data_IF_996588634124
#
_entry.id   IF_996588634124
#
_cell.length_a   1.000
_cell.length_b   1.000
_cell.length_c   1.000
_cell.angle_alpha   90.00
_cell.angle_beta   90.00
_cell.angle_gamma   90.00
#
_symmetry.space_group_name_H-M   'P 1'
#
loop_
_entity.id
_entity.type
_entity.pdbx_description
1 polymer ?
#
# COMPACT_ATOMS: atom_id res chain seq x y z
N UNK A 1 -6.55 36.30 -11.23
CA UNK A 1 -5.36 36.37 -12.30
C UNK A 1 -6.29 37.91 -12.99
N UNK A 2 -7.04 37.25 -13.72
CA UNK A 2 -8.05 38.67 -14.79
C UNK A 2 -8.06 40.19 -13.72
N UNK A 3 -8.20 40.12 -12.67
CA UNK A 3 -8.50 41.25 -11.99
C UNK A 3 -7.13 41.82 -11.93
N UNK A 4 -5.74 41.77 -11.74
CA UNK A 4 -4.79 41.99 -11.38
C UNK A 4 -3.98 42.42 -12.86
N UNK A 5 -4.71 41.61 -14.28
CA UNK A 5 -4.01 41.70 -15.39
C UNK A 5 -5.54 43.22 -15.92
N UNK A 6 -6.23 43.27 -15.28
CA UNK A 6 -7.54 44.62 -16.17
C UNK A 6 -6.45 45.67 -14.81
N UNK A 7 -6.55 45.61 -13.94
CA UNK A 7 -5.44 46.65 -13.08
C UNK A 7 -4.62 47.52 -13.85
N UNK A 8 -3.27 46.44 -14.00
CA UNK A 8 -2.06 46.69 -14.88
C UNK A 8 -2.67 47.09 -16.04
N UNK A 9 -2.99 46.76 -16.77
CA UNK A 9 -3.72 47.09 -18.59
C UNK A 9 -4.31 48.60 -18.11
N UNK A 10 -5.16 49.19 -17.38
CA UNK A 10 -5.85 50.22 -17.07
C UNK A 10 -4.51 51.60 -16.26
N UNK A 11 -3.36 50.63 -15.85
CA UNK A 11 -2.45 51.48 -15.18
C UNK A 11 -1.47 51.72 -16.26
N UNK A 12 -1.01 50.77 -17.31
CA UNK A 12 -0.63 51.09 -18.53
C UNK A 12 -0.71 52.02 -19.37
N UNK A 13 -2.57 52.43 -19.38
CA UNK A 13 -3.14 53.06 -20.53
C UNK A 13 -2.99 54.62 -19.97
N UNK A 14 -2.88 54.54 -18.37
CA UNK A 14 -2.84 55.84 -17.79
C UNK A 14 -1.60 56.64 -17.51
N UNK A 15 -0.56 55.66 -17.92
CA UNK A 15 0.91 56.04 -18.34
C UNK A 15 1.42 55.75 -16.80
N UNK A 16 0.89 54.72 -15.98
CA UNK A 16 1.01 54.46 -14.64
C UNK A 16 2.03 53.34 -14.61
N UNK A 17 3.17 53.03 -13.34
CA UNK A 17 3.80 51.62 -13.38
C UNK A 17 3.05 50.69 -12.74
N UNK A 18 3.65 48.99 -13.46
CA UNK A 18 2.98 47.98 -12.94
C UNK A 18 2.33 47.60 -11.42
N UNK A 19 1.31 47.10 -11.12
CA UNK A 19 0.78 47.07 -9.76
C UNK A 19 0.87 46.01 -9.37
N UNK A 20 0.82 45.43 -8.28
CA UNK A 20 0.90 44.40 -7.40
C UNK A 20 0.59 44.33 -6.20
N UNK A 21 0.38 43.04 -5.53
CA UNK A 21 -0.53 42.74 -4.22
C UNK A 21 0.69 43.37 -2.87
N UNK A 22 0.49 43.93 -2.76
CA UNK A 22 1.29 44.86 -1.18
C UNK A 22 1.27 44.01 -0.51
N UNK A 23 1.56 42.78 0.61
CA UNK A 23 1.24 41.71 1.52
C UNK A 23 1.27 42.62 2.89
N UNK A 24 2.39 42.95 2.72
CA UNK A 24 2.40 44.00 4.35
C UNK A 24 1.69 44.84 4.40
N UNK A 25 1.23 45.95 3.65
CA UNK A 25 -0.16 46.98 3.62
C UNK A 25 -1.39 45.95 3.47
N UNK A 26 -1.66 44.71 2.94
CA UNK A 26 -2.93 44.06 3.44
C UNK A 26 -2.92 43.32 4.79
N UNK A 27 -1.93 43.04 5.38
CA UNK A 27 -1.55 42.72 6.25
C UNK A 27 -1.53 43.85 7.67
N UNK A 28 -1.48 45.01 7.53
CA UNK A 28 -1.70 45.98 8.11
C UNK A 28 -3.47 46.43 8.00
N UNK A 29 -4.12 46.52 7.20
CA UNK A 29 -5.19 46.74 6.97
C UNK A 29 -6.41 45.87 7.62
N UNK A 30 -5.73 44.92 7.50
CA UNK A 30 -6.59 43.42 8.04
C UNK A 30 -6.47 43.44 9.76
N UNK A 31 -5.19 44.01 10.21
CA UNK A 31 -5.23 44.38 11.34
C UNK A 31 -5.72 45.73 12.20
N UNK A 32 -6.00 46.47 11.18
CA UNK A 32 -6.59 47.85 11.40
C UNK A 32 -7.96 47.50 11.50
N UNK A 33 -8.21 46.56 11.37
CA UNK A 33 -10.24 46.11 11.37
C UNK A 33 -10.94 45.96 10.22
N UNK A 34 -10.40 46.22 8.67
CA UNK A 34 -10.27 46.49 7.56
C UNK A 34 -11.33 45.05 7.29
N UNK A 35 -12.44 44.96 6.70
CA UNK A 35 -13.18 43.66 6.27
C UNK A 35 -13.90 43.69 5.25
N UNK A 36 -13.62 45.06 4.19
CA UNK A 36 -14.17 45.30 2.82
C UNK A 36 -13.21 46.12 2.02
N UNK A 37 -13.63 45.67 0.82
CA UNK A 37 -12.95 46.33 -0.68
C UNK A 37 -12.57 47.77 -0.85
N UNK A 38 -13.99 47.92 0.87
CA UNK A 38 -14.04 50.14 0.02
C UNK A 38 -12.77 50.62 0.94
N UNK A 39 -12.07 49.62 2.16
CA UNK A 39 -11.00 49.96 2.79
C UNK A 39 -9.41 50.47 1.76
N UNK A 40 -9.32 49.62 0.47
CA UNK A 40 -8.31 49.72 -0.51
C UNK A 40 -8.82 50.29 -1.55
N UNK A 41 -10.08 51.03 -2.06
CA UNK A 41 -10.71 52.18 -2.66
C UNK A 41 -10.22 53.06 -1.83
N UNK A 42 -10.69 53.71 -0.49
CA UNK A 42 -10.62 55.41 0.25
C UNK A 42 -8.91 55.07 0.21
N UNK A 43 -8.53 54.10 0.51
CA UNK A 43 -6.84 54.46 0.49
C UNK A 43 -6.41 54.84 -0.74
N UNK A 44 -6.62 54.51 -1.93
CA UNK A 44 -6.42 55.04 -3.28
C UNK A 44 -6.50 56.19 -3.41
N UNK A 45 -7.96 56.61 -3.04
CA UNK A 45 -8.66 58.22 -3.06
C UNK A 45 -7.61 59.20 -2.30
N UNK A 46 -7.65 58.53 -0.98
CA UNK A 46 -6.34 59.41 0.05
C UNK A 46 -4.84 59.64 -0.47
N UNK A 47 -4.74 58.35 -1.20
CA UNK A 47 -3.33 58.73 -1.82
C UNK A 47 -3.20 59.81 -3.42
N UNK A 48 -4.24 59.80 -3.84
CA UNK A 48 -4.56 60.76 -5.02
C UNK A 48 -4.86 62.16 -4.27
N UNK A 49 -5.44 62.47 -3.24
CA UNK A 49 -5.78 63.49 -2.72
C UNK A 49 -4.42 64.49 -1.86
N UNK A 50 -3.59 63.33 -1.02
CA UNK A 50 -2.59 64.14 0.01
C UNK A 50 -1.39 64.20 -1.31
N UNK A 51 -1.43 63.46 -2.43
CA UNK A 51 -0.32 63.26 -3.33
C UNK A 51 -0.19 64.79 -4.20
N UNK A 52 -1.85 65.10 -4.29
CA UNK A 52 -2.46 66.39 -5.03
C UNK A 52 -2.19 67.60 -4.19
N UNK A 53 -2.88 67.79 -3.23
CA UNK A 53 -3.05 68.67 -1.92
C UNK A 53 -1.91 69.34 -1.81
N UNK A 54 -0.62 68.05 -1.30
CA UNK A 54 0.40 68.70 -0.17
C UNK A 54 1.73 68.16 -1.06
N UNK A 55 1.84 68.43 -2.27
CA UNK A 55 3.10 68.50 -3.48
C UNK A 55 4.36 68.86 -2.93
N UNK A 56 4.16 70.05 -2.71
CA UNK A 56 5.39 71.21 -1.74
C UNK A 56 5.62 70.51 -0.29
N UNK A 57 4.82 69.74 0.51
CA UNK A 57 5.39 69.24 1.70
C UNK A 57 6.23 68.07 1.33
N UNK A 58 5.87 67.33 0.52
CA UNK A 58 6.48 65.81 0.13
C UNK A 58 7.80 66.27 -0.62
N UNK A 59 8.34 67.34 -1.26
CA UNK A 59 9.05 67.45 -2.10
C UNK A 59 10.30 67.67 -0.87
N UNK A 60 10.10 68.16 0.60
CA UNK A 60 10.75 68.48 1.85
C UNK A 60 11.41 67.38 2.37
N UNK A 61 10.77 65.82 2.04
CA UNK A 61 11.66 64.67 2.43
C UNK A 61 12.92 64.27 2.65
N UNK A 62 13.64 64.51 3.36
CA UNK A 62 14.96 63.88 3.28
C UNK A 62 15.24 62.59 2.96
N UNK A 63 15.98 62.67 1.78
CA UNK A 63 16.27 61.24 1.17
C UNK A 63 16.77 59.89 2.26
N UNK A 64 17.67 60.78 3.08
CA UNK A 64 17.87 59.40 4.30
C UNK A 64 16.56 58.92 5.05
N UNK A 65 15.66 59.59 5.39
CA UNK A 65 14.65 59.02 5.63
C UNK A 65 14.13 57.96 5.00
N UNK A 66 13.94 58.30 3.36
CA UNK A 66 13.92 57.03 2.66
C UNK A 66 14.19 56.04 2.65
N UNK A 67 15.77 56.31 2.67
CA UNK A 67 16.88 55.34 2.33
C UNK A 67 16.94 54.37 3.95
N UNK A 68 16.10 55.11 5.15
CA UNK A 68 16.28 54.08 6.03
C UNK A 68 15.01 53.57 6.06
N UNK A 69 14.19 53.93 5.61
CA UNK A 69 12.65 52.54 5.44
C UNK A 69 12.66 52.22 4.63
N UNK A 70 13.24 51.82 3.73
CA UNK A 70 14.19 51.08 2.52
C UNK A 70 14.59 49.92 2.80
N UNK A 71 15.66 50.32 3.83
CA UNK A 71 16.65 49.15 4.67
C UNK A 71 15.56 48.62 5.76
N UNK A 72 14.87 49.44 6.49
CA UNK A 72 13.80 48.22 7.66
C UNK A 72 13.13 47.29 6.21
N UNK A 73 12.61 47.64 5.43
CA UNK A 73 11.45 47.12 4.66
C UNK A 73 12.33 45.93 4.16
N UNK A 74 13.04 46.29 3.68
CA UNK A 74 14.31 45.20 3.35
C UNK A 74 14.49 43.69 3.71
N UNK A 75 14.61 44.62 5.49
CA UNK A 75 14.75 43.50 6.42
C UNK A 75 13.99 42.53 6.81
N UNK A 76 12.58 43.26 7.03
CA UNK A 76 11.49 42.85 6.78
C UNK A 76 11.26 41.47 6.21
N UNK A 77 11.59 41.44 5.02
CA UNK A 77 11.41 40.83 3.74
C UNK A 77 12.13 39.27 4.06
N UNK A 78 13.29 39.41 4.51
CA UNK A 78 14.10 38.48 4.72
C UNK A 78 13.34 37.44 6.52
N UNK A 79 12.72 36.45 6.19
CA UNK A 79 12.19 35.48 6.81
C UNK A 79 13.63 34.42 7.17
N UNK A 80 14.28 34.64 8.20
CA UNK A 80 15.16 34.18 8.86
C UNK A 80 15.07 32.73 9.04
N UNK A 81 13.43 32.09 9.20
CA UNK A 81 13.09 30.68 9.39
C UNK A 81 12.79 30.02 8.22
N UNK A 82 13.18 30.70 7.26
CA UNK A 82 13.17 29.57 5.67
C UNK A 82 14.22 29.49 5.24
N UNK A 83 15.22 30.22 5.40
CA UNK A 83 16.63 29.93 5.29
C UNK A 83 17.38 28.70 6.00
N UNK A 84 16.86 28.77 7.43
CA UNK A 84 17.14 27.66 8.24
C UNK A 84 16.78 26.21 7.93
N UNK A 85 15.55 26.21 7.41
CA UNK A 85 14.59 25.08 6.61
C UNK A 85 15.49 24.64 4.85
N UNK A 86 15.62 25.32 4.63
CA UNK A 86 16.24 25.12 3.50
C UNK A 86 17.81 24.73 3.20
N UNK A 87 18.31 24.69 4.64
CA UNK A 87 20.01 24.35 4.68
C UNK A 87 19.73 22.77 5.03
N UNK A 88 19.01 22.99 5.83
CA UNK A 88 18.35 21.01 6.08
C UNK A 88 17.57 20.59 5.29
N UNK A 89 16.85 20.74 4.41
CA UNK A 89 16.31 19.85 3.30
C UNK A 89 17.24 19.42 2.00
N UNK A 90 18.84 20.38 1.59
CA UNK A 90 19.47 20.15 0.85
C UNK A 90 19.33 21.33 -0.38
N UNK A 91 18.08 22.07 -0.58
CA UNK A 91 17.87 22.81 -1.53
C UNK A 91 18.26 24.22 -1.20
N UNK A 92 19.68 24.73 -0.60
CA UNK A 92 19.85 25.92 -0.45
C UNK A 92 20.84 26.23 -1.23
N UNK A 93 21.43 25.58 -2.27
CA UNK A 93 22.25 25.75 -3.86
C UNK A 93 21.43 26.35 -4.51
N UNK A 94 20.02 26.12 -4.45
CA UNK A 94 18.98 26.71 -5.65
C UNK A 94 18.74 28.49 -5.11
N UNK A 95 18.65 28.24 -3.97
CA UNK A 95 18.58 29.92 -3.41
C UNK A 95 19.99 30.76 -3.51
N UNK A 96 21.20 30.22 -3.47
CA UNK A 96 22.48 30.53 -3.38
C UNK A 96 22.13 31.04 -4.82
N UNK A 97 22.22 30.09 -5.21
CA UNK A 97 22.29 30.26 -7.05
C UNK A 97 21.59 31.88 -7.37
N UNK A 98 20.41 31.85 -7.00
CA UNK A 98 19.07 32.78 -7.21
C UNK A 98 19.78 34.21 -6.68
N UNK A 99 19.72 34.18 -5.67
CA UNK A 99 20.74 35.03 -5.19
C UNK A 99 22.24 36.09 -5.78
N UNK A 100 22.98 35.13 -6.12
CA UNK A 100 24.30 35.90 -6.58
C UNK A 100 24.00 35.68 -7.99
N UNK A 101 23.17 35.00 -8.69
CA UNK A 101 22.56 35.66 -9.97
C UNK A 101 21.44 37.28 -10.35
N UNK A 102 20.61 37.07 -9.01
CA UNK A 102 19.80 38.42 -8.97
C UNK A 102 21.20 39.50 -8.80
N UNK A 103 22.15 39.38 -7.76
CA UNK A 103 22.76 40.23 -7.40
C UNK A 103 23.60 41.09 -8.44
N UNK A 104 24.35 40.06 -8.99
CA UNK A 104 25.13 39.90 -10.05
C UNK A 104 24.99 40.17 -11.53
N UNK A 105 23.79 39.88 -12.04
CA UNK A 105 22.75 40.18 -13.32
C UNK A 105 21.78 40.92 -13.30
N UNK A 106 20.55 40.75 -13.19
CA UNK A 106 19.47 41.55 -12.76
C UNK A 106 18.67 40.55 -12.42
N UNK A 107 17.50 41.48 -11.55
CA UNK A 107 16.05 40.21 -11.59
C UNK A 107 15.67 39.44 -12.06
N UNK A 108 15.43 39.73 -13.48
CA UNK A 108 14.64 39.08 -14.45
C UNK A 108 15.63 37.72 -14.78
N UNK A 109 16.68 38.20 -15.06
CA UNK A 109 17.61 37.11 -15.37
C UNK A 109 18.04 36.02 -14.44
N UNK A 110 18.33 36.27 -13.05
CA UNK A 110 18.50 35.47 -12.02
C UNK A 110 16.80 34.91 -11.37
N UNK A 111 16.06 35.52 -11.68
CA UNK A 111 14.55 34.12 -11.83
C UNK A 111 14.52 33.34 -12.64
N UNK A 112 15.26 33.59 -13.72
CA UNK A 112 14.91 33.12 -15.31
C UNK A 112 15.82 31.64 -14.71
N UNK A 113 17.39 32.25 -14.31
CA UNK A 113 18.04 30.91 -14.05
C UNK A 113 17.76 29.54 -12.88
N UNK A 114 17.44 31.06 -11.71
CA UNK A 114 16.98 29.96 -10.48
C UNK A 114 15.75 29.25 -11.02
N UNK A 115 14.64 29.37 -11.81
CA UNK A 115 13.90 28.51 -11.82
C UNK A 115 13.95 27.38 -13.05
N UNK A 116 14.99 27.44 -13.99
CA UNK A 116 16.35 26.75 -14.85
C UNK A 116 16.66 25.66 -14.21
N UNK A 117 17.46 25.92 -13.10
CA UNK A 117 18.24 25.29 -12.12
C UNK A 117 16.92 24.36 -11.22
N UNK A 118 16.01 24.91 -10.69
CA UNK A 118 14.99 24.51 -9.87
C UNK A 118 14.21 23.07 -10.71
N UNK A 119 14.04 23.84 -12.10
CA UNK A 119 13.28 22.65 -13.11
C UNK A 119 14.69 21.73 -12.88
N UNK A 120 15.59 21.51 -13.17
CA UNK A 120 16.48 20.88 -13.76
C UNK A 120 16.69 19.54 -12.56
N UNK A 121 17.36 20.19 -11.41
CA UNK A 121 17.16 19.56 -9.74
C UNK A 121 15.79 18.39 -9.80
N UNK A 122 15.04 19.08 -9.88
CA UNK A 122 13.62 18.39 -10.01
C UNK A 122 13.37 17.30 -11.07
N UNK A 123 13.87 17.50 -12.19
CA UNK A 123 14.62 16.13 -13.27
C UNK A 123 15.45 15.40 -12.88
N UNK A 124 16.44 15.81 -12.33
CA UNK A 124 17.32 14.66 -11.66
C UNK A 124 17.16 14.24 -10.35
N UNK A 125 15.92 14.76 -9.75
CA UNK A 125 15.26 13.93 -8.88
C UNK A 125 14.51 12.88 -9.02
N UNK A 126 13.36 13.25 -10.13
CA UNK A 126 12.90 12.23 -10.83
C UNK A 126 13.25 10.97 -11.59
N UNK A 127 14.28 11.36 -12.13
CA UNK A 127 15.24 10.54 -12.68
C UNK A 127 15.68 9.60 -11.88
N UNK A 128 16.08 9.79 -10.45
CA UNK A 128 17.02 8.95 -9.54
C UNK A 128 16.14 8.00 -8.57
N UNK A 129 14.59 8.05 -8.92
CA UNK A 129 14.11 7.10 -8.34
C UNK A 129 14.67 5.62 -8.24
N UNK A 130 14.75 5.22 -6.45
CA UNK A 130 15.44 3.94 -6.38
C UNK A 130 14.77 2.91 -7.01
N UNK A 131 16.12 2.42 -8.03
CA UNK A 131 15.92 0.97 -8.40
C UNK A 131 17.24 0.31 -7.21
N UNK A 132 16.87 -0.45 -6.89
CA UNK A 132 17.69 -1.59 -5.87
C UNK A 132 17.49 -2.70 -6.81
N UNK A 133 18.45 -3.27 -6.83
CA UNK A 133 18.93 -4.93 -6.90
C UNK A 133 20.05 -5.36 -5.94
N UNK A 134 18.87 -6.61 -5.18
CA UNK A 134 19.75 -7.01 -4.08
C UNK A 134 19.51 -8.78 -3.98
N UNK A 135 20.68 -9.28 -3.91
CA UNK A 135 20.84 -10.84 -4.05
C UNK A 135 20.17 -11.33 -2.37
N UNK A 136 19.18 -12.66 -2.66
CA UNK A 136 18.24 -13.13 -1.58
C UNK A 136 18.88 -13.98 -1.00
N UNK A 137 19.71 -14.10 -0.35
CA UNK A 137 20.05 -15.49 0.69
C UNK A 137 21.56 -15.24 -0.01
N UNK A 138 22.48 -16.22 0.94
CA UNK A 138 23.96 -16.47 0.66
C UNK A 138 24.61 -16.98 -0.42
N UNK A 139 23.60 -17.80 -0.87
CA UNK A 139 23.61 -18.22 -2.27
C UNK A 139 22.90 -17.20 -3.33
N UNK A 140 23.76 -16.83 -4.17
CA UNK A 140 23.71 -15.90 -4.99
C UNK A 140 22.87 -16.36 -6.41
N UNK A 141 21.79 -17.64 -5.96
CA UNK A 141 20.58 -17.78 -7.35
C UNK A 141 19.18 -17.14 -7.62
N UNK A 142 19.20 -16.49 -6.44
CA UNK A 142 18.31 -15.70 -6.11
C UNK A 142 17.89 -14.03 -6.01
N UNK A 143 17.17 -13.51 -7.34
CA UNK A 143 17.61 -11.59 -6.96
C UNK A 143 16.63 -11.16 -7.20
N UNK A 144 16.17 -10.06 -5.99
CA UNK A 144 15.34 -9.25 -6.03
C UNK A 144 15.35 -8.08 -6.29
N UNK A 145 14.65 -6.88 -6.75
CA UNK A 145 14.75 -6.12 -7.92
C UNK A 145 13.82 -5.27 -7.42
N UNK A 146 14.19 -4.26 -6.67
CA UNK A 146 12.70 -3.01 -6.42
C UNK A 146 12.25 -1.91 -6.74
N UNK A 147 11.19 -1.56 -7.29
CA UNK A 147 11.23 -0.66 -8.36
C UNK A 147 9.92 0.48 -7.52
N UNK A 148 10.22 1.37 -6.86
CA UNK A 148 9.68 2.65 -6.79
C UNK A 148 9.10 3.79 -6.98
N UNK A 149 7.94 3.98 -7.22
CA UNK A 149 7.83 5.25 -7.47
C UNK A 149 6.88 5.76 -9.23
N UNK A 150 7.79 6.97 -9.78
CA UNK A 150 6.94 6.92 -11.31
C UNK A 150 7.60 6.44 -12.03
N UNK A 151 7.15 5.12 -12.94
CA UNK A 151 7.89 4.66 -14.09
C UNK A 151 7.80 5.48 -15.16
N UNK A 152 8.52 6.25 -15.78
CA UNK A 152 8.14 6.38 -16.79
C UNK A 152 9.92 6.56 -17.57
N UNK A 153 9.59 6.68 -19.35
CA UNK A 153 10.53 6.94 -19.99
C UNK A 153 11.52 7.43 -19.63
N UNK A 154 11.92 8.57 -18.77
CA UNK A 154 13.00 8.99 -18.22
C UNK A 154 14.14 8.17 -17.36
N UNK A 155 13.67 7.07 -16.72
CA UNK A 155 13.89 5.78 -15.66
C UNK A 155 14.70 4.79 -16.98
N UNK A 156 14.04 4.93 -17.91
CA UNK A 156 15.28 3.76 -18.85
C UNK A 156 16.30 3.52 -18.83
N UNK A 157 16.93 4.18 -18.77
CA UNK A 157 18.45 4.25 -19.04
C UNK A 157 18.93 3.42 -17.61
N UNK A 158 18.72 3.97 -16.71
CA UNK A 158 18.69 3.36 -15.09
C UNK A 158 18.44 2.22 -15.56
N UNK A 159 17.05 1.64 -15.24
CA UNK A 159 16.57 0.33 -15.35
C UNK A 159 17.16 -0.71 -16.46
N UNK A 160 17.48 -0.56 -17.59
CA UNK A 160 18.28 -1.28 -18.60
C UNK A 160 19.89 -1.37 -17.99
N UNK A 161 20.14 -0.52 -17.52
CA UNK A 161 21.70 -0.56 -17.02
C UNK A 161 21.66 -1.46 -15.46
N UNK A 162 20.50 -1.53 -14.74
CA UNK A 162 20.15 -2.27 -13.21
C UNK A 162 20.03 -4.18 -13.62
N UNK A 163 19.06 -4.28 -15.24
CA UNK A 163 18.67 -5.13 -15.53
C UNK A 163 19.54 -6.30 -16.18
N UNK A 164 20.64 -5.21 -16.68
CA UNK A 164 21.61 -5.57 -17.46
C UNK A 164 23.08 -6.24 -16.40
N UNK A 165 22.96 -5.59 -15.21
CA UNK A 165 23.91 -6.31 -14.22
C UNK A 165 23.53 -7.33 -13.61
N UNK A 166 22.48 -7.97 -13.80
CA UNK A 166 21.74 -9.27 -13.58
C UNK A 166 22.21 -10.28 -14.04
N UNK A 167 23.36 -11.24 -12.93
CA UNK A 167 23.85 -12.57 -13.72
C UNK A 167 22.82 -13.73 -14.81
N UNK A 168 23.05 -14.10 -15.63
CA UNK A 168 22.29 -15.04 -16.17
C UNK A 168 21.86 -16.08 -15.93
N UNK A 169 20.66 -16.51 -15.87
CA UNK A 169 20.39 -18.13 -15.51
C UNK A 169 19.99 -17.67 -14.12
N UNK A 170 19.98 -17.21 -13.49
CA UNK A 170 19.11 -16.96 -12.01
C UNK A 170 17.71 -15.96 -12.32
N UNK A 171 16.58 -16.85 -10.73
CA UNK A 171 15.60 -16.29 -10.80
C UNK A 171 15.57 -15.57 -10.24
N UNK A 172 15.27 -14.25 -10.70
CA UNK A 172 14.87 -12.42 -10.35
C UNK A 172 13.08 -12.47 -9.92
N UNK A 173 13.04 -12.27 -8.87
CA UNK A 173 11.96 -10.86 -8.18
C UNK A 173 11.37 -10.02 -8.70
N UNK A 174 11.17 -9.09 -9.63
CA UNK A 174 10.82 -7.82 -9.68
C UNK A 174 9.39 -6.98 -9.25
N UNK A 175 9.42 -6.44 -8.40
CA UNK A 175 8.81 -5.63 -7.05
C UNK A 175 8.50 -4.48 -8.25
N UNK A 176 7.11 -4.47 -8.59
CA UNK A 176 6.86 -3.12 -9.35
C UNK A 176 5.84 -2.77 -7.97
N UNK A 177 6.42 -0.88 -7.52
CA UNK A 177 5.14 -0.23 -6.75
C UNK A 177 5.28 1.12 -7.40
N UNK A 178 4.11 1.30 -8.63
CA UNK A 178 4.72 2.50 -9.57
C UNK A 178 2.80 3.54 -9.08
N UNK A 179 3.52 4.54 -9.25
CA UNK A 179 1.75 5.41 -8.89
C UNK A 179 1.41 5.68 -10.32
N UNK A 180 2.77 4.89 -11.39
CA UNK A 180 2.36 5.94 -13.05
C UNK A 180 3.35 4.61 -13.27
N UNK A 181 3.08 4.09 -14.66
CA UNK A 181 3.71 3.25 -15.44
C UNK A 181 3.52 3.40 -16.90
N UNK A 182 4.50 4.50 -17.80
CA UNK A 182 4.83 4.35 -19.40
C UNK A 182 4.90 3.03 -19.67
N UNK A 183 4.35 3.43 -21.78
CA UNK A 183 4.67 2.15 -22.38
C UNK A 183 5.92 2.01 -22.49
N UNK A 184 6.59 2.79 -22.55
CA UNK A 184 8.27 2.56 -23.07
C UNK A 184 8.86 1.83 -21.76
N UNK A 185 8.62 2.11 -20.31
CA UNK A 185 9.25 0.96 -19.48
C UNK A 185 8.49 -0.04 -19.51
N UNK A 186 7.20 -0.98 -19.66
CA UNK A 186 6.50 -2.00 -20.00
C UNK A 186 6.97 -2.82 -20.48
N UNK A 187 7.15 -2.20 -22.20
CA UNK A 187 7.79 -2.90 -23.10
C UNK A 187 9.03 -3.20 -22.79
N UNK A 188 9.88 -2.71 -22.15
CA UNK A 188 11.38 -2.68 -21.93
C UNK A 188 11.65 -3.83 -21.00
N UNK A 189 10.60 -4.03 -19.62
CA UNK A 189 10.16 -4.94 -18.90
C UNK A 189 10.28 -6.32 -19.48
N UNK A 190 9.10 -6.25 -20.28
CA UNK A 190 8.87 -7.33 -21.43
C UNK A 190 9.93 -7.86 -21.88
N UNK A 191 10.57 -7.10 -22.80
CA UNK A 191 11.39 -7.93 -23.79
C UNK A 191 12.98 -8.35 -23.05
N UNK A 192 13.18 -7.36 -22.20
CA UNK A 192 13.89 -7.83 -20.77
C UNK A 192 13.17 -9.50 -20.27
N UNK A 193 12.48 -9.53 -19.72
CA UNK A 193 12.11 -10.78 -19.32
C UNK A 193 12.28 -12.11 -19.91
N UNK A 194 11.84 -11.76 -21.49
CA UNK A 194 11.53 -12.69 -22.53
C UNK A 194 13.04 -13.05 -22.84
N UNK A 195 14.32 -12.59 -22.90
CA UNK A 195 15.37 -12.46 -23.27
C UNK A 195 16.25 -13.44 -21.85
N UNK A 196 15.88 -12.92 -20.86
CA UNK A 196 16.18 -13.51 -19.17
C UNK A 196 16.01 -14.92 -19.26
N UNK A 197 14.87 -15.24 -19.30
CA UNK A 197 14.01 -16.80 -19.31
C UNK A 197 15.06 -17.38 -20.68
N UNK A 198 15.02 -16.65 -21.64
CA UNK A 198 15.73 -17.54 -22.94
C UNK A 198 16.99 -17.63 -22.36
N UNK A 199 17.53 -17.43 -21.54
CA UNK A 199 18.83 -17.54 -21.07
C UNK A 199 18.62 -18.96 -19.60
N UNK A 200 17.77 -19.24 -19.49
CA UNK A 200 17.46 -20.61 -18.35
C UNK A 200 17.38 -19.99 -16.95
N UNK A 201 17.05 -18.79 -16.26
CA UNK A 201 16.55 -17.85 -14.86
C UNK A 201 14.53 -17.96 -15.50
N UNK A 202 14.34 -18.12 -14.19
CA UNK A 202 12.87 -17.38 -14.50
C UNK A 202 12.76 -15.96 -13.46
N UNK A 203 11.77 -15.34 -14.58
CA UNK A 203 11.00 -14.06 -13.69
C UNK A 203 9.94 -14.06 -13.24
N UNK A 204 9.58 -13.52 -11.96
CA UNK A 204 8.60 -13.31 -11.11
C UNK A 204 8.30 -11.75 -11.20
N UNK A 205 7.38 -11.39 -11.74
CA UNK A 205 6.81 -9.89 -11.61
C UNK A 205 5.90 -9.66 -10.85
N UNK A 206 5.95 -8.69 -9.32
CA UNK A 206 4.95 -8.64 -8.69
C UNK A 206 4.92 -7.30 -8.10
N UNK A 207 3.47 -6.95 -8.97
CA UNK A 207 2.81 -5.50 -8.94
C UNK A 207 2.02 -5.14 -7.60
N UNK A 208 2.67 -4.57 -7.11
CA UNK A 208 1.87 -3.90 -5.28
C UNK A 208 1.19 -2.84 -5.58
N UNK A 209 0.79 -2.57 -6.98
CA UNK A 209 0.51 -0.92 -7.34
C UNK A 209 -1.17 -1.38 -8.08
N UNK A 210 -2.09 0.07 -8.11
CA UNK A 210 -3.13 -0.62 -9.63
C UNK A 210 -2.80 0.02 -10.78
N UNK A 211 -1.46 0.41 -10.86
CA UNK A 211 -0.99 0.94 -12.19
C UNK A 211 0.08 -0.63 -12.59
N UNK A 212 -0.49 -1.02 -13.38
CA UNK A 212 -0.11 -2.46 -13.90
C UNK A 212 0.57 -2.56 -15.14
N UNK A 213 1.59 -3.55 -15.73
CA UNK A 213 1.88 -3.53 -17.28
C UNK A 213 0.54 -3.69 -18.16
N UNK A 214 -0.37 -4.55 -17.61
CA UNK A 214 -1.26 -4.56 -18.80
C UNK A 214 -2.18 -3.69 -19.07
N UNK A 215 -2.18 -2.96 -17.97
CA UNK A 215 -2.85 -1.40 -18.50
C UNK A 215 -2.49 -0.16 -18.91
N UNK A 216 -0.83 -0.33 -19.01
CA UNK A 216 -0.34 0.11 -19.70
C UNK A 216 -0.17 0.53 -21.26
N UNK A 217 -1.01 -0.61 -21.69
CA UNK A 217 -1.20 -1.04 -23.36
C UNK A 217 -2.33 -0.71 -23.62
N UNK A 218 -3.44 -0.88 -22.48
CA UNK A 218 -4.81 -0.77 -22.92
C UNK A 218 -5.38 0.81 -22.55
N UNK A 219 -5.30 1.28 -22.56
CA UNK A 219 -5.17 2.91 -21.97
C UNK A 219 -4.27 4.05 -21.82
N UNK A 220 -4.79 5.42 -21.78
CA UNK A 220 -4.09 6.81 -21.69
C UNK A 220 -3.65 6.31 -20.36
N UNK A 221 -2.17 6.73 -19.47
CA UNK A 221 -1.81 6.33 -18.64
C UNK A 221 -2.61 7.46 -17.77
N UNK A 222 -3.13 6.79 -16.21
CA UNK A 222 -3.57 8.01 -15.28
C UNK A 222 -2.67 7.90 -14.49
N UNK A 223 -2.41 8.78 -13.88
CA UNK A 223 -1.64 9.08 -12.06
C UNK A 223 -2.58 8.80 -11.37
N UNK A 224 -2.16 7.64 -10.66
CA UNK A 224 -3.12 7.10 -9.07
C UNK A 224 -2.86 7.13 -7.85
N UNK A 225 -3.00 7.85 -6.95
CA UNK A 225 -2.72 8.32 -6.15
C UNK A 225 -3.58 7.18 -4.87
N UNK A 226 -2.77 5.87 -5.10
CA UNK A 226 -3.03 4.61 -3.85
C UNK A 226 -2.92 4.97 -2.61
N UNK A 227 -3.24 5.09 -1.37
CA UNK A 227 -3.13 4.97 -0.45
C UNK A 227 -2.18 3.73 -0.47
N UNK A 228 -0.97 3.68 0.48
CA UNK A 228 -0.67 2.23 0.81
C UNK A 228 -1.68 1.41 1.29
N UNK A 229 -1.98 0.17 0.39
CA UNK A 229 -3.10 -0.61 0.83
C UNK A 229 -2.31 -1.56 2.30
N UNK A 230 -3.27 -1.60 3.10
CA UNK A 230 -2.60 -2.11 4.60
C UNK A 230 -1.83 -3.96 4.14
N UNK A 231 -1.93 -4.24 2.82
CA UNK A 231 -1.04 -5.03 2.69
C UNK A 231 0.36 -5.20 1.82
N UNK A 232 0.80 -3.37 2.08
CA UNK A 232 1.93 -3.47 1.24
C UNK A 232 2.73 -2.65 2.65
N UNK A 233 2.35 -2.79 3.59
CA UNK A 233 2.71 -2.37 4.90
C UNK A 233 4.01 -3.63 5.15
N UNK A 234 5.39 -3.74 4.42
CA UNK A 234 5.96 -4.60 5.61
C UNK A 234 6.44 -4.07 6.77
N UNK A 235 5.50 -4.85 7.71
CA UNK A 235 5.87 -4.44 9.08
C UNK A 235 7.68 -5.10 9.33
N UNK A 236 8.05 -5.08 9.95
CA UNK A 236 9.24 -5.33 10.04
C UNK A 236 8.75 -6.21 11.54
N UNK A 237 9.38 -7.47 11.11
CA UNK A 237 8.95 -8.75 12.38
C UNK A 237 10.24 -8.04 13.53
N UNK A 238 9.36 -8.33 14.60
CA UNK A 238 9.39 -8.18 15.76
C UNK A 238 11.05 -8.79 16.05
N UNK A 239 10.96 -9.68 15.44
CA UNK A 239 12.48 -10.49 15.80
C UNK A 239 13.27 -10.23 14.93
N UNK A 240 13.66 -9.60 13.74
CA UNK A 240 14.95 -9.37 12.97
C UNK A 240 15.59 -8.22 13.45
N UNK A 241 15.07 -6.91 13.94
CA UNK A 241 16.04 -6.23 14.63
C UNK A 241 16.55 -6.22 16.18
N UNK A 242 15.37 -7.13 17.27
CA UNK A 242 16.05 -7.14 18.90
C UNK A 242 15.47 -8.47 19.23
N UNK A 243 16.10 -9.41 19.54
CA UNK A 243 15.62 -10.70 19.69
C UNK A 243 15.44 -10.78 21.21
N UNK A 244 16.17 -10.03 22.19
CA UNK A 244 15.97 -9.52 23.48
C UNK A 244 14.50 -8.77 24.05
N UNK A 245 14.54 -7.82 22.96
CA UNK A 245 13.49 -6.54 23.69
C UNK A 245 11.78 -7.07 22.64
N UNK A 246 11.67 -8.42 22.05
CA UNK A 246 10.95 -7.93 20.93
C UNK A 246 9.65 -8.26 22.10
N UNK A 247 9.26 -7.19 22.44
CA UNK A 247 7.29 -7.05 23.04
C UNK A 247 6.32 -6.89 21.93
N UNK A 248 5.14 -7.19 22.46
CA UNK A 248 4.08 -7.05 21.39
C UNK A 248 3.53 -5.53 20.97
N UNK A 249 3.45 -4.94 22.70
CA UNK A 249 3.24 -3.80 22.49
C UNK A 249 4.58 -3.14 21.76
N UNK A 250 5.41 -3.06 21.61
CA UNK A 250 6.70 -2.75 20.35
C UNK A 250 6.06 -2.68 19.33
N UNK A 251 5.60 -3.81 18.69
CA UNK A 251 5.02 -4.01 17.64
C UNK A 251 3.24 -2.82 17.70
N UNK A 252 3.21 -2.69 18.51
CA UNK A 252 1.36 -1.89 18.93
C UNK A 252 2.31 -0.59 18.31
N UNK A 253 3.22 0.03 19.18
CA UNK A 253 3.80 1.10 19.26
C UNK A 253 4.03 1.48 17.50
N UNK A 254 4.43 0.42 16.79
CA UNK A 254 4.63 0.64 15.87
C UNK A 254 3.84 0.59 14.64
N UNK A 255 2.83 0.07 14.97
CA UNK A 255 1.37 -0.15 14.28
C UNK A 255 0.87 1.47 14.47
N UNK A 256 0.85 2.34 16.19
CA UNK A 256 0.19 3.55 16.00
C UNK A 256 1.56 4.22 15.28
N UNK A 257 2.35 4.42 15.58
CA UNK A 257 3.15 5.30 14.41
C UNK A 257 3.58 5.41 12.96
N UNK A 258 2.79 4.18 12.64
CA UNK A 258 3.24 4.40 10.91
C UNK A 258 1.89 3.69 10.55
N UNK A 259 1.16 2.87 10.64
CA UNK A 259 -0.05 1.80 10.25
C UNK A 259 -1.38 2.33 10.89
N UNK A 260 -1.64 3.13 11.75
CA UNK A 260 -3.23 3.72 12.22
C UNK A 260 -3.73 4.65 10.98
N UNK A 261 -3.08 5.33 10.42
CA UNK A 261 -3.45 6.41 9.12
C UNK A 261 -3.76 5.66 8.20
N UNK A 262 -3.22 4.23 7.65
CA UNK A 262 -3.47 3.22 6.49
C UNK A 262 -5.17 2.66 6.90
N UNK A 263 -4.85 2.21 8.32
CA UNK A 263 -6.05 1.34 8.73
C UNK A 263 -7.38 2.17 9.34
N UNK A 264 -7.09 3.08 9.65
CA UNK A 264 -7.98 4.52 9.74
C UNK A 264 -9.52 4.59 9.15
N UNK A 265 -8.86 4.69 7.49
CA UNK A 265 -10.22 4.57 6.61
C UNK A 265 -11.29 3.66 6.61
N UNK A 266 -10.26 2.22 6.42
CA UNK A 266 -11.09 0.84 6.07
C UNK A 266 -11.93 0.65 7.36
N UNK A 267 -11.56 1.00 8.74
CA UNK A 267 -12.04 -0.05 9.93
C UNK A 267 -13.21 1.54 10.53
N UNK A 268 -13.12 2.64 9.72
CA UNK A 268 -14.45 3.42 10.01
C UNK A 268 -15.62 3.06 9.16
N UNK A 269 -15.38 2.62 7.85
CA UNK A 269 -16.20 2.33 7.30
C UNK A 269 -16.91 0.81 7.84
N UNK A 270 -16.55 -0.11 8.77
CA UNK A 270 -16.88 -0.89 9.33
C UNK A 270 -17.54 -0.98 10.83
N UNK A 271 -17.44 0.28 11.57
CA UNK A 271 -17.53 0.44 12.89
C UNK A 271 -19.22 0.55 13.18
N UNK A 272 -19.84 0.60 11.92
CA UNK A 272 -21.48 0.61 12.42
C UNK A 272 -22.23 -0.61 11.90
N UNK A 273 -21.26 -1.38 11.18
CA UNK A 273 -21.77 -3.19 10.35
C UNK A 273 -20.87 -3.76 10.30
N UNK A 274 -19.87 -4.27 10.74
CA UNK A 274 -19.48 -5.74 9.62
C UNK A 274 -20.50 -6.73 9.02
N UNK A 275 -19.97 -6.23 8.10
CA UNK A 275 -21.04 -7.59 7.01
C UNK A 275 -20.20 -8.60 6.38
N UNK A 276 -19.31 -9.51 6.99
CA UNK A 276 -18.83 -10.36 6.86
C UNK A 276 -19.42 -11.37 5.66
N UNK A 277 -19.17 -11.89 4.60
CA UNK A 277 -19.15 -12.73 3.11
C UNK A 277 -19.68 -14.17 4.17
N UNK A 278 -18.47 -14.57 4.60
CA UNK A 278 -17.70 -15.64 4.59
C UNK A 278 -17.30 -16.01 6.44
N UNK A 279 -17.48 -17.12 6.80
CA UNK A 279 -17.00 -18.04 8.24
C UNK A 279 -15.68 -18.70 7.49
N UNK A 280 -15.20 -18.41 8.16
CA UNK A 280 -13.52 -18.92 7.63
C UNK A 280 -13.01 -19.72 9.02
N UNK A 281 -12.97 -20.78 8.75
CA UNK A 281 -12.66 -21.63 9.98
C UNK A 281 -11.18 -22.72 9.49
N UNK A 282 -10.25 -22.28 10.12
CA UNK A 282 -9.18 -22.47 9.99
C UNK A 282 -7.95 -23.03 10.87
N UNK A 283 -6.97 -23.73 10.73
CA UNK A 283 -6.07 -23.82 11.73
C UNK A 283 -5.09 -22.96 12.83
N UNK A 284 -4.67 -23.04 13.89
CA UNK A 284 -4.17 -22.06 14.90
C UNK A 284 -2.78 -21.54 14.73
N UNK A 285 -2.28 -22.62 13.28
CA UNK A 285 -0.61 -22.28 12.71
C UNK A 285 -0.67 -21.08 12.42
N UNK A 286 0.46 -20.16 13.20
CA UNK A 286 0.93 -18.81 12.75
C UNK A 286 1.17 -18.43 11.04
N UNK A 287 1.30 -19.54 10.56
CA UNK A 287 1.61 -19.26 9.11
C UNK A 287 0.32 -19.26 8.10
N UNK A 288 -0.82 -20.07 8.38
CA UNK A 288 -2.28 -19.14 7.75
C UNK A 288 -2.79 -17.75 8.23
N UNK A 289 -2.68 -17.04 6.70
CA UNK A 289 -2.99 -15.70 6.74
C UNK A 289 -4.38 -15.50 5.98
N UNK A 290 -5.47 -15.87 6.79
CA UNK A 290 -6.55 -16.17 5.75
C UNK A 290 -6.85 -14.80 4.96
N UNK A 291 -7.13 -13.73 5.08
CA UNK A 291 -7.10 -12.67 4.59
C UNK A 291 -5.88 -12.41 3.42
N UNK A 292 -4.89 -12.99 3.21
CA UNK A 292 -3.92 -12.78 2.26
C UNK A 292 -4.19 -13.81 1.23
N UNK A 293 -4.55 -15.25 2.07
CA UNK A 293 -5.08 -16.26 0.70
C UNK A 293 -6.16 -16.16 0.11
N UNK A 294 -7.19 -15.36 1.07
CA UNK A 294 -8.15 -15.61 -0.10
C UNK A 294 -8.55 -13.92 -0.72
N UNK A 295 -7.44 -13.49 -0.98
CA UNK A 295 -7.48 -11.91 -0.96
C UNK A 295 -8.65 -11.00 -0.18
N UNK A 296 -9.17 -11.38 0.76
CA UNK A 296 -10.20 -10.85 1.87
C UNK A 296 -9.68 -9.43 2.43
N UNK A 297 -10.77 -8.38 2.51
CA UNK A 297 -10.48 -6.82 3.00
C UNK A 297 -10.99 -7.31 4.91
N UNK A 298 -10.27 -6.26 5.40
CA UNK A 298 -10.84 -6.30 6.55
C UNK A 298 -12.23 -6.48 6.75
N UNK A 299 -12.72 -7.19 7.95
CA UNK A 299 -14.34 -7.15 7.72
C UNK A 299 -14.85 -8.22 6.57
N UNK A 300 -14.57 -9.16 5.92
CA UNK A 300 -15.44 -10.09 4.33
C UNK A 300 -15.25 -11.10 5.59
N UNK A 301 -13.98 -11.29 5.92
CA UNK A 301 -14.48 -12.40 7.24
C UNK A 301 -14.80 -12.65 8.49
N UNK A 302 -15.03 -13.52 8.96
CA UNK A 302 -15.06 -14.06 10.25
C UNK A 302 -14.36 -15.50 10.64
N UNK A 303 -13.51 -15.11 11.29
CA UNK A 303 -12.61 -16.19 11.42
C UNK A 303 -12.37 -17.22 12.64
N UNK A 304 -12.39 -18.22 12.43
CA UNK A 304 -12.25 -19.29 13.34
C UNK A 304 -10.84 -20.18 13.42
N UNK A 305 -10.49 -20.20 14.65
CA UNK A 305 -9.04 -20.96 14.72
C UNK A 305 -9.09 -21.81 15.77
N UNK A 306 -8.57 -23.08 15.50
CA UNK A 306 -8.61 -24.38 16.12
C UNK A 306 -7.36 -24.83 16.12
N UNK A 307 -6.84 -26.04 16.81
CA UNK A 307 -6.08 -26.82 16.26
C UNK A 307 -6.19 -27.93 15.40
N UNK A 308 -5.65 -28.14 14.31
CA UNK A 308 -6.38 -28.81 12.87
C UNK A 308 -7.55 -28.84 12.23
N UNK A 309 -8.00 -27.62 12.04
CA UNK A 309 -9.61 -26.78 11.58
C UNK A 309 -10.24 -27.78 12.11
N UNK A 310 -10.99 -28.51 12.78
CA UNK A 310 -11.54 -29.40 13.30
C UNK A 310 -13.39 -28.76 13.74
N UNK A 311 -14.07 -29.51 13.43
CA UNK A 311 -15.26 -29.31 13.72
C UNK A 311 -15.64 -30.04 14.98
N UNK A 312 -15.92 -30.31 15.91
CA UNK A 312 -16.20 -30.71 17.31
C UNK A 312 -17.43 -32.03 16.98
N UNK A 313 -17.40 -32.75 17.55
CA UNK A 313 -18.38 -33.88 17.55
C UNK A 313 -19.49 -33.74 19.17
N UNK A 314 -18.61 -33.52 20.16
CA UNK A 314 -19.01 -33.40 21.54
C UNK A 314 -19.84 -32.09 21.69
N UNK A 315 -21.10 -32.52 22.11
CA UNK A 315 -22.35 -31.45 22.88
C UNK A 315 -21.87 -30.87 23.88
N UNK A 316 -20.30 -31.15 24.53
CA UNK A 316 -20.57 -30.32 25.32
C UNK A 316 -19.37 -29.04 24.85
N UNK A 317 -18.80 -29.34 23.53
CA UNK A 317 -18.00 -28.50 23.25
C UNK A 317 -18.88 -27.71 22.28
N UNK A 318 -19.03 -26.32 22.14
CA UNK A 318 -19.87 -25.48 21.43
C UNK A 318 -19.52 -24.30 20.65
N UNK A 319 -17.93 -24.27 20.98
CA UNK A 319 -17.30 -22.73 20.46
C UNK A 319 -17.75 -22.48 19.27
N UNK A 320 -17.39 -23.70 18.05
CA UNK A 320 -17.73 -23.83 16.91
C UNK A 320 -19.24 -23.67 16.48
N UNK A 321 -20.09 -24.57 17.19
CA UNK A 321 -21.58 -24.40 17.13
C UNK A 321 -22.03 -22.78 17.41
N UNK A 322 -21.32 -21.88 18.44
CA UNK A 322 -21.80 -20.96 18.40
C UNK A 322 -21.22 -19.52 17.32
N UNK A 323 -19.89 -19.81 16.86
CA UNK A 323 -19.87 -19.40 15.99
C UNK A 323 -20.51 -19.41 14.18
N UNK A 324 -20.94 -20.35 14.14
CA UNK A 324 -21.57 -21.23 12.99
C UNK A 324 -23.23 -20.26 13.59
N UNK A 325 -23.78 -20.43 14.74
CA UNK A 325 -24.98 -19.59 14.78
C UNK A 325 -24.89 -18.01 14.68
N UNK A 326 -23.90 -17.62 14.89
CA UNK A 326 -23.60 -16.19 14.85
C UNK A 326 -23.58 -15.39 13.63
N UNK A 327 -22.43 -16.33 12.87
CA UNK A 327 -22.61 -16.03 11.85
C UNK A 327 -23.68 -16.41 10.68
N UNK A 328 -24.67 -17.15 10.73
CA UNK A 328 -25.60 -17.78 10.00
C UNK A 328 -27.03 -16.52 10.34
N UNK A 329 -27.09 -15.97 11.59
CA UNK A 329 -28.44 -15.75 12.32
C UNK A 329 -28.23 -13.95 12.45
N UNK A 330 -26.91 -13.65 12.83
CA UNK A 330 -26.65 -12.30 13.22
C UNK A 330 -26.02 -11.41 11.98
N UNK A 331 -24.97 -12.70 11.58
CA UNK A 331 -24.20 -11.77 10.24
C UNK A 331 -24.54 -11.77 9.02
N UNK A 332 -25.52 -12.82 8.76
CA UNK A 332 -26.20 -12.93 7.37
C UNK A 332 -25.42 -13.43 6.48
N UNK A 333 -23.88 -14.68 6.51
CA UNK A 333 -22.80 -14.85 5.79
C UNK A 333 -23.57 -15.81 4.55
N UNK A 334 -22.96 -15.40 3.36
CA UNK A 334 -23.32 -16.10 2.41
C UNK A 334 -22.68 -17.83 2.34
N UNK A 335 -21.21 -17.63 2.84
CA UNK A 335 -20.27 -19.05 3.02
C UNK A 335 -19.66 -19.31 3.54
N UNK A 336 -19.44 -20.82 4.32
CA UNK A 336 -18.64 -21.11 5.30
C UNK A 336 -17.55 -21.92 4.84
N UNK A 337 -16.18 -21.31 4.90
CA UNK A 337 -15.29 -22.27 4.62
C UNK A 337 -14.57 -22.75 5.53
N UNK A 338 -13.72 -23.74 5.33
CA UNK A 338 -12.66 -24.73 6.22
C UNK A 338 -11.18 -24.84 5.42
N UNK A 339 -10.65 -24.56 6.26
CA UNK A 339 -9.04 -24.64 5.50
C UNK A 339 -8.35 -25.18 6.43
N UNK A 340 -7.73 -26.35 5.86
CA UNK A 340 -6.66 -26.92 6.12
C UNK A 340 -5.11 -26.50 5.50
N UNK A 341 -3.92 -27.34 6.22
CA UNK A 341 -2.93 -26.87 5.76
C UNK A 341 -1.61 -27.82 5.60
N UNK A 342 -0.80 -27.72 4.28
CA UNK A 342 0.47 -28.60 4.70
C UNK A 342 1.19 -28.64 5.92
N UNK A 343 2.03 -29.58 5.96
CA UNK A 343 2.99 -29.41 7.15
C UNK A 343 2.59 -29.17 8.75
N UNK A 344 0.60 -29.58 8.44
CA UNK A 344 -0.17 -29.23 9.92
C UNK A 344 0.41 -30.19 10.85
N UNK A 345 1.24 -29.89 11.95
CA UNK A 345 1.75 -30.62 13.33
C UNK A 345 0.32 -31.22 13.72
N UNK A 346 -0.69 -30.82 13.96
CA UNK A 346 -1.68 -31.79 14.74
C UNK A 346 -1.89 -32.96 13.69
N UNK A 347 -1.84 -32.72 12.51
CA UNK A 347 -2.22 -33.78 11.98
C UNK A 347 -1.06 -34.89 11.96
N UNK A 348 0.29 -34.66 11.66
CA UNK A 348 1.26 -35.47 11.83
C UNK A 348 1.44 -36.65 13.18
N UNK A 349 0.98 -35.49 14.50
CA UNK A 349 0.81 -36.40 15.96
C UNK A 349 -0.01 -37.59 15.75
N UNK A 350 -1.16 -37.20 14.77
CA UNK A 350 -2.11 -38.50 14.49
C UNK A 350 -1.52 -39.68 14.05
N UNK A 351 -0.44 -39.82 12.86
CA UNK A 351 0.11 -40.43 12.31
C UNK A 351 0.79 -41.19 13.16
N UNK A 352 1.67 -40.67 14.27
CA UNK A 352 2.55 -41.21 15.30
C UNK A 352 1.95 -42.47 16.44
N UNK A 353 2.84 -43.44 16.25
CA UNK A 353 2.27 -45.01 17.20
C UNK A 353 1.73 -44.26 18.72
N UNK A 354 2.30 -43.17 18.80
CA UNK A 354 1.86 -43.05 20.50
C UNK A 354 0.64 -41.96 20.32
N UNK A 355 0.26 -42.19 20.80
CA UNK A 355 -1.29 -41.29 21.14
C UNK A 355 -0.94 -39.87 21.90
N UNK A 356 -1.81 -38.96 21.57
CA UNK A 356 -1.20 -37.97 22.66
C UNK A 356 -2.46 -37.92 23.70
N UNK A 357 -1.33 -37.20 24.44
CA UNK A 357 -1.80 -37.21 26.17
C UNK A 357 -2.73 -35.95 26.54
N UNK A 358 -3.34 -35.57 27.43
CA UNK A 358 -3.52 -34.51 28.49
C UNK A 358 -5.07 -33.57 26.85
N UNK A 359 -5.01 -32.55 27.53
CA UNK A 359 -6.06 -31.73 26.58
C UNK A 359 -6.10 -31.91 24.83
N UNK A 360 -4.50 -31.77 24.48
CA UNK A 360 -3.91 -32.11 23.22
C UNK A 360 -5.33 -33.13 22.65
N UNK A 361 -4.58 -34.74 23.48
CA UNK A 361 -5.04 -35.87 23.16
C UNK A 361 -6.47 -35.88 23.36
N UNK A 362 -7.34 -34.98 23.84
CA UNK A 362 -8.67 -35.18 24.13
C UNK A 362 -9.44 -34.11 22.75
N UNK A 363 -8.57 -33.22 22.68
CA UNK A 363 -9.24 -32.07 21.22
C UNK A 363 -9.14 -33.03 19.95
N UNK A 364 -7.52 -33.81 19.52
CA UNK A 364 -7.62 -34.65 18.79
C UNK A 364 -8.44 -35.53 18.42
N UNK A 365 -9.52 -36.58 19.25
CA UNK A 365 -10.15 -37.33 18.92
C UNK A 365 -11.36 -36.63 18.23
N UNK A 366 -11.25 -35.34 17.99
CA UNK A 366 -12.31 -34.90 16.74
C UNK A 366 -11.87 -34.77 15.84
N UNK A 367 -10.23 -35.49 15.51
CA UNK A 367 -9.78 -36.13 13.95
C UNK A 367 -10.04 -37.19 13.96
N UNK A 368 -10.46 -38.19 14.45
CA UNK A 368 -10.43 -39.75 14.66
C UNK A 368 -11.26 -40.19 13.51
N UNK A 369 -12.25 -39.55 12.99
CA UNK A 369 -13.10 -39.83 11.92
C UNK A 369 -12.15 -39.78 10.61
N UNK A 370 -11.52 -38.61 10.64
CA UNK A 370 -10.36 -38.33 9.43
C UNK A 370 -9.03 -39.25 9.45
N UNK A 371 -8.94 -39.47 10.84
CA UNK A 371 -7.75 -40.88 10.47
C UNK A 371 -8.12 -42.34 10.06
N UNK A 372 -9.61 -42.73 10.45
CA UNK A 372 -10.54 -43.87 10.14
C UNK A 372 -10.40 -43.67 8.50
N UNK A 373 -10.91 -42.48 8.48
CA UNK A 373 -11.10 -42.22 6.69
C UNK A 373 -9.79 -42.12 6.20
N UNK A 374 -8.85 -41.65 6.31
CA UNK A 374 -7.65 -41.82 6.00
C UNK A 374 -7.10 -43.66 6.01
N UNK A 375 -6.94 -44.40 6.92
CA UNK A 375 -6.94 -45.55 7.04
C UNK A 375 -7.39 -46.42 5.84
N UNK A 376 -9.30 -46.01 5.85
CA UNK A 376 -9.81 -46.46 4.90
C UNK A 376 -9.49 -46.38 2.97
N UNK A 377 -8.31 -45.37 3.02
CA UNK A 377 -8.04 -44.95 1.68
C UNK A 377 -9.68 -44.65 0.87
N UNK A 378 -9.87 -43.67 1.72
CA UNK A 378 -10.80 -42.24 1.52
C UNK A 378 -10.25 -41.86 -0.04
N UNK A 379 -11.58 -40.94 -0.85
CA UNK A 379 -11.48 -40.86 -2.21
C UNK A 379 -10.05 -39.26 -2.28
N UNK A 380 -10.23 -38.85 -1.01
CA UNK A 380 -9.59 -37.49 -1.07
C UNK A 380 -8.36 -37.59 -0.69
N UNK A 381 -7.59 -38.99 -0.02
CA UNK A 381 -6.46 -39.51 -0.10
C UNK A 381 -5.75 -40.08 -1.33
N UNK A 382 -6.53 -40.54 -1.91
CA UNK A 382 -6.20 -41.11 -3.45
C UNK A 382 -5.76 -39.77 -4.41
N UNK A 383 -7.30 -38.85 -4.56
CA UNK A 383 -6.47 -37.42 -5.35
C UNK A 383 -5.51 -36.63 -4.68
N UNK A 384 -5.05 -36.67 -3.30
CA UNK A 384 -3.96 -36.16 -2.52
C UNK A 384 -2.27 -36.76 -3.02
N UNK A 385 -2.73 -38.18 -3.20
CA UNK A 385 -1.53 -38.96 -3.13
C UNK A 385 -1.32 -38.69 -5.01
N UNK A 386 -2.60 -38.87 -5.97
CA UNK A 386 -2.07 -38.70 -7.67
C UNK A 386 -1.41 -37.07 -7.79
N UNK A 387 -1.56 -36.05 -6.72
CA UNK A 387 -0.73 -34.41 -6.48
C UNK A 387 0.28 -34.50 -6.08
N UNK A 388 1.01 -35.66 -5.73
CA UNK A 388 2.51 -35.54 -4.77
C UNK A 388 2.39 -35.42 -3.69
N UNK A 389 1.50 -34.97 -2.90
CA UNK A 389 1.53 -34.41 -1.52
C UNK A 389 1.99 -35.86 -0.42
N UNK A 390 2.69 -35.36 0.73
CA UNK A 390 3.21 -36.10 1.46
C UNK A 390 2.13 -36.78 2.68
N UNK A 391 2.44 -37.80 3.23
CA UNK A 391 1.79 -38.80 4.20
C UNK A 391 0.90 -37.80 5.19
N UNK A 392 1.19 -36.88 5.84
CA UNK A 392 0.67 -36.28 6.52
C UNK A 392 -0.11 -34.61 5.87
N UNK A 393 0.57 -34.56 4.85
CA UNK A 393 -0.57 -33.69 3.98
C UNK A 393 -1.87 -34.17 3.55
N UNK A 394 -1.69 -35.54 3.16
CA UNK A 394 -2.80 -36.58 2.19
C UNK A 394 -3.92 -36.46 3.45
N UNK A 395 -3.57 -36.92 4.65
CA UNK A 395 -4.17 -36.92 6.16
C UNK A 395 -4.90 -35.49 6.64
N UNK A 396 -4.10 -34.17 6.26
CA UNK A 396 -4.71 -33.05 6.51
C UNK A 396 -5.51 -32.53 5.22
N UNK A 397 -5.63 -33.64 3.90
CA UNK A 397 -6.79 -33.16 2.73
C UNK A 397 -7.63 -33.69 2.95
N UNK A 398 -7.69 -34.85 3.42
CA UNK A 398 -9.11 -36.03 4.15
C UNK A 398 -9.52 -35.25 5.35
N UNK A 399 -8.52 -35.05 6.19
CA UNK A 399 -9.20 -34.05 7.48
C UNK A 399 -10.35 -32.88 6.90
N UNK A 400 -9.53 -32.00 5.90
CA UNK A 400 -10.53 -30.86 5.38
C UNK A 400 -12.08 -31.66 4.45
N UNK A 401 -11.93 -32.91 3.95
CA UNK A 401 -13.03 -33.00 3.32
C UNK A 401 -13.93 -34.10 4.27
N UNK A 402 -13.61 -34.57 5.52
CA UNK A 402 -14.42 -35.36 6.11
C UNK A 402 -15.20 -33.93 7.25
N UNK A 403 -14.06 -33.04 7.28
CA UNK A 403 -14.91 -31.43 8.15
C UNK A 403 -15.90 -30.59 6.97
N UNK A 404 -15.87 -30.71 5.77
CA UNK A 404 -17.07 -30.20 4.75
C UNK A 404 -17.99 -31.51 5.04
N UNK A 405 -17.97 -32.28 5.16
CA UNK A 405 -19.28 -33.57 5.40
C UNK A 405 -19.43 -33.05 6.87
N UNK A 406 -19.03 -33.14 7.54
CA UNK A 406 -19.77 -32.48 8.67
C UNK A 406 -20.21 -31.29 9.32
N UNK A 407 -19.63 -30.01 8.27
CA UNK A 407 -20.12 -28.81 8.38
C UNK A 407 -21.45 -29.18 7.53
N UNK A 408 -21.87 -29.98 6.39
CA UNK A 408 -23.17 -29.73 5.57
C UNK A 408 -24.60 -31.23 6.35
N UNK A 409 -23.81 -31.99 7.54
CA UNK A 409 -24.50 -32.48 8.66
C UNK A 409 -24.46 -31.58 10.18
N UNK A 410 -24.04 -29.96 10.22
CA UNK A 410 -24.68 -29.71 11.26
C UNK A 410 -26.13 -29.34 11.14
N UNK A 411 -26.60 -29.37 12.52
CA UNK A 411 -28.00 -28.85 12.54
C UNK A 411 -28.38 -27.58 12.14
N UNK A 412 -27.62 -26.70 12.54
CA UNK A 412 -27.26 -25.25 12.81
C UNK A 412 -26.87 -24.74 10.64
N UNK A 413 -26.18 -25.62 10.34
CA UNK A 413 -26.29 -25.23 8.86
C UNK A 413 -27.23 -25.64 7.90
N UNK A 414 -27.56 -26.78 8.26
CA UNK A 414 -28.48 -27.81 7.96
C UNK A 414 -29.65 -27.26 6.62
N UNK A 415 -30.41 -25.87 7.74
CA UNK A 415 -31.62 -25.37 7.02
C UNK A 415 -31.38 -24.29 5.75
N UNK A 416 -29.86 -23.84 6.53
CA UNK A 416 -29.54 -22.39 5.34
C UNK A 416 -28.66 -23.30 3.75
N UNK A 417 -28.20 -24.59 4.54
CA UNK A 417 -28.07 -25.20 3.30
C UNK A 417 -28.98 -26.02 2.13
N UNK A 418 -29.88 -26.11 2.78
CA UNK A 418 -30.88 -26.89 2.62
C UNK A 418 -32.00 -25.24 1.35
N UNK A 419 -32.16 -24.36 1.77
CA UNK A 419 -32.49 -23.22 1.15
C UNK A 419 -31.62 -22.93 -0.18
N UNK A 420 -29.66 -23.44 0.03
CA UNK A 420 -29.21 -22.80 -0.89
C UNK A 420 -28.69 -21.25 -0.33
N UNK A 421 -28.80 -20.57 0.58
CA UNK A 421 -28.68 -19.10 0.89
C UNK A 421 -27.33 -19.85 1.54
N UNK A 422 -26.77 -21.08 2.07
CA UNK A 422 -25.15 -21.01 2.41
C UNK A 422 -24.62 -22.27 1.99
N UNK A 423 -23.19 -21.72 0.97
CA UNK A 423 -22.50 -22.64 0.14
C UNK A 423 -21.38 -23.02 1.42
N UNK A 424 -20.81 -24.38 1.39
CA UNK A 424 -19.61 -24.87 2.03
C UNK A 424 -18.68 -24.83 1.25
N UNK A 425 -17.16 -24.22 1.52
CA UNK A 425 -16.39 -24.54 0.70
C UNK A 425 -15.00 -25.15 1.77
N UNK A 426 -14.20 -26.16 1.11
CA UNK A 426 -13.06 -26.99 1.68
C UNK A 426 -11.93 -26.31 0.60
N UNK A 427 -10.84 -26.44 1.66
CA UNK A 427 -9.88 -25.29 1.37
C UNK A 427 -8.11 -25.81 1.73
N UNK A 428 -7.54 -26.16 1.09
CA UNK A 428 -5.89 -26.40 1.25
C UNK A 428 -4.87 -25.82 1.46
N UNK A 429 -4.48 -25.12 2.03
CA UNK A 429 -3.26 -24.28 1.87
C UNK A 429 -1.60 -25.14 1.91
N UNK A 430 -0.89 -24.96 0.22
CA UNK A 430 -0.05 -25.42 0.69
C UNK A 430 1.35 -24.46 0.84
N UNK A 431 2.09 -24.91 1.51
CA UNK A 431 2.80 -23.75 2.27
C UNK A 431 4.35 -23.54 1.31
N UNK A 432 4.59 -24.48 0.95
CA UNK A 432 5.73 -25.22 -0.57
C UNK A 432 5.41 -24.50 -1.72
N UNK A 433 4.14 -24.25 -2.12
CA UNK A 433 4.28 -23.35 -3.28
C UNK A 433 3.17 -21.90 -3.01
N UNK A 434 2.53 -21.88 -1.73
CA UNK A 434 1.67 -20.65 -1.69
C UNK A 434 0.57 -20.47 -2.37
N UNK A 435 -0.29 -22.12 -3.12
CA UNK A 435 -1.02 -21.95 -3.53
C UNK A 435 -1.98 -22.92 -2.68
N UNK A 436 -3.62 -22.26 -2.91
CA UNK A 436 -4.48 -22.77 -2.34
C UNK A 436 -5.43 -23.50 -3.31
N UNK A 437 -5.78 -24.72 -2.44
CA UNK A 437 -6.76 -25.96 -3.41
C UNK A 437 -8.33 -25.91 -3.07
N UNK A 438 -9.01 -25.94 -3.71
CA UNK A 438 -10.01 -26.60 -3.21
C UNK A 438 -10.33 -27.84 -3.37
N UNK A 439 -11.15 -27.97 -2.08
CA UNK A 439 -10.82 -29.16 -1.80
C UNK A 439 -12.65 -29.69 -1.41
N UNK A 440 -13.41 -30.78 -2.20
CA UNK A 440 -14.90 -31.20 -1.76
C UNK A 440 -14.54 -32.70 -1.05
N UNK A 441 -15.62 -33.36 -1.26
CA UNK A 441 -15.87 -34.48 -0.33
C UNK A 441 -15.19 -35.49 -0.81
N UNK A 442 -14.94 -35.26 -1.90
CA UNK A 442 -13.93 -36.50 -2.68
C UNK A 442 -12.26 -36.40 -2.97
N UNK A 443 -11.97 -34.79 -2.94
CA UNK A 443 -10.29 -34.46 -2.81
C UNK A 443 -10.20 -33.25 -3.42
N UNK A 444 -9.30 -32.74 -3.77
CA UNK A 444 -8.10 -31.64 -4.57
C UNK A 444 -9.33 -31.25 -5.73
N UNK A 445 -10.25 -30.58 -6.21
CA UNK A 445 -10.47 -30.36 -7.42
C UNK A 445 -9.87 -29.67 -8.52
N UNK A 446 -9.70 -30.21 -9.08
CA UNK A 446 -8.85 -29.57 -10.24
C UNK A 446 -9.54 -28.47 -10.84
N UNK A 447 -8.84 -27.36 -10.73
CA UNK A 447 -8.90 -26.13 -11.99
C UNK A 447 -8.77 -26.95 -13.11
N UNK A 448 -9.83 -26.23 -14.18
CA UNK A 448 -9.61 -26.81 -15.64
C UNK A 448 -8.50 -25.70 -15.23
N UNK A 449 -7.47 -24.99 -16.25
CA UNK A 449 -6.63 -24.00 -16.72
C UNK A 449 -7.44 -23.39 -17.84
N UNK A 450 -8.15 -22.31 -17.85
CA UNK A 450 -8.85 -21.21 -18.92
C UNK A 450 -7.73 -21.84 -19.95
N UNK A 451 -8.12 -22.39 -20.29
CA UNK A 451 -7.74 -22.75 -22.15
C UNK A 451 -7.37 -21.36 -23.15
N UNK A 452 -6.27 -20.43 -22.74
CA UNK A 452 -6.26 -19.13 -23.42
C UNK A 452 -4.97 -18.44 -22.54
N UNK A 453 -3.80 -19.35 -22.51
CA UNK A 453 -2.26 -18.59 -22.74
C UNK A 453 -1.27 -19.85 -23.50
N UNK A 454 -1.16 -19.55 -24.89
CA UNK A 454 -0.05 -19.42 -25.58
C UNK A 454 0.64 -18.59 -25.69
#
# INVERSE_FOLDING_TARGET
MIGQGSANMLSGLLGGLPVTGVIVRSSANVAAGARTRMSAILHGVWILLFASLFTNLVELIPKAALAGLLIVIGAQLVRLAHIRMALRTGNFVIYAITIVCVVFLNLLEGVAIGLAVAILFLLVRVVRAPIEAQPVGEEAKHWRVDMDGTLSFLLLPRLTHVLSTLPRGTDVTLHLNADYIDHAVSEAISDWKVAHEATGGSVAIIETSPANMISAHSSPPKRHFAPSSLRDVAWPSRRDKHPERASILHGVEEYHRNGTRALHHQVRALTDSPNPDTLFLTCADSRILPDVITASRPGDLYIIRNVGNLVPTDPAERSVDAALDFAINELDVSSVAVCGHSSCHALKVLLEPTSPRGPMGHWLQHAHESLAAFRVNHPARLSAVSNGFTEADQLAIVNVAVQVERLARNPILAPALASGAVRIVGMFFDLSTGRVHEVDRSGIVCLEEPAGAQ
#
